data_IF_738173487831
#
_entry.id   IF_738173487831
#
_cell.length_a   1.000
_cell.length_b   1.000
_cell.length_c   1.000
_cell.angle_alpha   90.00
_cell.angle_beta   90.00
_cell.angle_gamma   90.00
#
_symmetry.space_group_name_H-M   'P 1'
#
loop_
_entity.id
_entity.type
_entity.pdbx_description
1 polymer ?
#
# COMPACT_ATOMS: atom_id res chain seq x y z
N UNK A 1 -30.09 8.81 -0.05
CA UNK A 1 -28.62 8.26 -0.20
C UNK A 1 -27.95 6.78 0.86
N UNK A 2 -27.78 5.92 -0.19
CA UNK A 2 -27.61 4.61 0.76
C UNK A 2 -26.29 4.74 0.65
N UNK A 3 -25.30 4.87 1.64
CA UNK A 3 -23.74 4.42 1.82
C UNK A 3 -23.27 3.41 1.51
N UNK A 4 -24.06 2.42 1.52
CA UNK A 4 -23.90 0.98 1.08
C UNK A 4 -23.63 0.95 -0.05
N UNK A 5 -24.37 1.50 -0.96
CA UNK A 5 -24.66 1.92 -2.47
C UNK A 5 -23.51 2.19 -3.36
N UNK A 6 -23.38 3.26 -2.40
CA UNK A 6 -21.68 4.64 -3.02
C UNK A 6 -20.90 3.16 -2.65
N UNK A 7 -20.54 2.95 -1.28
CA UNK A 7 -19.51 1.67 -1.90
C UNK A 7 -19.28 0.88 -2.43
N UNK A 8 -20.17 0.06 -3.25
CA UNK A 8 -20.41 -0.93 -4.30
C UNK A 8 -20.35 -0.09 -5.30
N UNK A 9 -20.42 0.92 -5.58
CA UNK A 9 -20.00 1.79 -6.68
C UNK A 9 -18.67 1.72 -6.95
N UNK A 10 -18.47 2.12 -5.93
CA UNK A 10 -17.00 2.69 -5.90
C UNK A 10 -15.61 1.01 -6.07
N UNK A 11 -16.45 0.43 -5.30
CA UNK A 11 -15.68 -0.56 -4.93
C UNK A 11 -15.29 -1.49 -6.84
N UNK A 12 -16.54 -1.55 -7.11
CA UNK A 12 -16.95 -1.74 -8.84
C UNK A 12 -15.92 -1.18 -9.53
N UNK A 13 -15.88 0.06 -9.50
CA UNK A 13 -14.71 0.64 -10.69
C UNK A 13 -13.49 0.27 -10.38
N UNK A 14 -13.29 0.18 -9.14
CA UNK A 14 -11.79 -0.18 -8.32
C UNK A 14 -11.18 -1.30 -8.96
N UNK A 15 -12.65 -2.47 -9.00
CA UNK A 15 -11.68 -3.75 -9.30
C UNK A 15 -11.93 -3.26 -10.72
N UNK A 16 -12.40 -2.97 -11.68
CA UNK A 16 -12.21 -2.78 -13.08
C UNK A 16 -11.34 -1.98 -13.46
N UNK A 17 -10.97 -0.93 -12.63
CA UNK A 17 -9.70 -0.17 -13.42
C UNK A 17 -8.31 -0.54 -13.12
N UNK A 18 -8.11 -1.72 -11.54
CA UNK A 18 -7.27 -3.01 -11.29
C UNK A 18 -7.08 -4.06 -12.17
N UNK A 19 -8.41 -4.73 -12.88
CA UNK A 19 -7.68 -5.37 -13.76
C UNK A 19 -7.71 -5.03 -15.29
N UNK A 20 -8.08 -3.83 -15.69
CA UNK A 20 -7.12 -3.31 -16.90
C UNK A 20 -5.95 -2.71 -17.04
N UNK A 21 -5.24 -2.87 -15.69
CA UNK A 21 -4.20 -2.57 -15.70
C UNK A 21 -3.06 -3.11 -16.29
N UNK A 22 -2.13 -2.93 -17.42
CA UNK A 22 -1.04 -3.56 -18.18
C UNK A 22 0.13 -4.26 -17.49
N UNK A 23 -0.27 -4.86 -16.21
CA UNK A 23 0.54 -5.19 -15.07
C UNK A 23 0.12 -6.91 -14.70
N UNK A 24 1.50 -8.03 -13.87
CA UNK A 24 1.09 -8.86 -14.07
C UNK A 24 -0.03 -9.36 -12.95
N UNK A 25 -0.65 -10.42 -13.11
CA UNK A 25 -1.96 -10.73 -11.99
C UNK A 25 -1.41 -10.44 -10.43
N UNK A 26 -0.70 -11.23 -10.32
CA UNK A 26 0.33 -10.76 -9.26
C UNK A 26 -0.20 -9.60 -8.50
N UNK A 27 0.33 -8.60 -9.42
CA UNK A 27 0.61 -7.40 -8.83
C UNK A 27 -0.96 -7.00 -8.61
N UNK A 28 -2.19 -7.51 -9.14
CA UNK A 28 -3.49 -7.43 -9.68
C UNK A 28 -3.97 -7.49 -8.06
N UNK A 29 -3.45 -8.77 -7.65
CA UNK A 29 -4.19 -9.69 -6.62
C UNK A 29 -3.47 -9.08 -5.36
N UNK A 30 -2.43 -8.49 -5.39
CA UNK A 30 -1.95 -7.48 -4.30
C UNK A 30 -2.67 -6.33 -4.26
N UNK A 31 -3.20 -5.37 -5.44
CA UNK A 31 -3.79 -4.37 -5.45
C UNK A 31 -5.01 -4.45 -4.60
N UNK A 32 -5.71 -5.38 -5.12
CA UNK A 32 -6.96 -5.65 -4.78
C UNK A 32 -7.21 -6.29 -2.78
N UNK A 33 -5.99 -6.98 -2.84
CA UNK A 33 -5.82 -7.17 -1.20
C UNK A 33 -5.54 -6.32 -0.06
N UNK A 34 -4.86 -5.02 -0.93
CA UNK A 34 -4.08 -3.79 -0.31
C UNK A 34 -5.30 -3.07 0.14
N UNK A 35 -6.82 -3.24 -1.03
CA UNK A 35 -7.54 -2.03 -0.77
C UNK A 35 -8.71 -2.40 -0.91
N UNK A 36 -8.65 -3.76 -0.05
CA UNK A 36 -9.86 -4.66 0.95
C UNK A 36 -9.00 -4.66 2.18
N UNK A 37 -7.94 -3.97 3.00
CA UNK A 37 -6.92 -4.13 4.04
C UNK A 37 -7.18 -5.50 4.32
N UNK A 38 -6.27 -6.21 3.58
CA UNK A 38 -5.94 -8.02 3.88
C UNK A 38 -4.72 -7.74 3.93
N UNK A 39 -3.70 -7.29 3.59
CA UNK A 39 -2.41 -7.66 3.54
C UNK A 39 -1.99 -7.29 5.17
N UNK A 40 -1.14 -8.21 5.74
CA UNK A 40 -0.50 -8.04 7.25
C UNK A 40 0.41 -7.17 7.42
N UNK A 41 0.35 -5.84 7.45
CA UNK A 41 0.84 -4.71 8.01
C UNK A 41 1.09 -4.71 9.72
N UNK A 42 1.96 -4.30 10.45
CA UNK A 42 1.99 -4.02 11.71
C UNK A 42 1.01 -3.75 12.72
N UNK A 43 0.05 -2.78 11.96
CA UNK A 43 -1.21 -2.31 12.09
C UNK A 43 -2.50 -3.02 12.65
N UNK A 44 -2.60 -4.11 11.10
CA UNK A 44 -3.11 -5.22 11.12
C UNK A 44 -3.15 -6.22 11.95
N UNK A 45 -1.55 -6.34 12.12
CA UNK A 45 -1.63 -7.80 12.91
C UNK A 45 -1.73 -7.69 14.33
N UNK A 46 -1.42 -6.39 14.89
CA UNK A 46 -2.13 -5.79 16.30
C UNK A 46 -3.30 -5.94 16.30
N UNK A 47 -4.40 -5.46 15.66
CA UNK A 47 -5.78 -5.54 15.12
C UNK A 47 -5.92 -6.97 15.47
N UNK A 48 -5.24 -8.20 14.77
CA UNK A 48 -5.99 -9.63 14.96
C UNK A 48 -4.87 -9.83 16.15
N UNK A 49 -5.01 -9.59 17.05
CA UNK A 49 -3.96 -9.84 18.50
C UNK A 49 -2.47 -10.86 17.60
N UNK A 50 -2.26 -10.57 16.75
CA UNK A 50 -0.62 -11.66 16.17
C UNK A 50 0.40 -10.65 16.98
N UNK A 51 0.34 -9.59 16.83
CA UNK A 51 1.77 -9.22 17.65
C UNK A 51 0.99 -8.25 18.41
N UNK A 52 2.31 -7.41 19.21
CA UNK A 52 1.92 -6.32 19.99
C UNK A 52 2.30 -5.03 19.55
N UNK A 53 3.03 -4.98 18.94
CA UNK A 53 3.62 -3.74 18.25
C UNK A 53 3.36 -3.06 16.80
N UNK A 54 2.22 -2.01 16.99
CA UNK A 54 1.94 -1.72 15.50
C UNK A 54 2.62 -0.65 15.23
N UNK A 55 3.94 -0.52 15.66
CA UNK A 55 4.78 0.95 15.13
C UNK A 55 6.04 0.75 14.04
N UNK A 56 6.15 1.63 13.09
CA UNK A 56 7.08 0.94 11.54
C UNK A 56 8.51 1.35 12.54
N UNK A 57 9.41 0.18 12.08
CA UNK A 57 10.60 0.26 12.07
C UNK A 57 11.61 0.97 12.54
N UNK A 58 11.34 2.21 11.48
CA UNK A 58 12.06 3.33 10.66
C UNK A 58 11.34 4.73 11.15
N UNK A 59 10.22 4.64 11.77
CA UNK A 59 9.65 5.69 11.94
C UNK A 59 8.91 6.01 13.49
N UNK A 60 9.72 6.43 14.20
CA UNK A 60 9.27 6.92 15.68
C UNK A 60 8.35 7.22 15.78
N UNK A 61 7.21 6.48 16.41
CA UNK A 61 5.56 6.99 17.11
C UNK A 61 4.82 6.96 15.66
N UNK A 62 5.10 6.30 14.50
CA UNK A 62 4.30 6.20 13.52
C UNK A 62 3.73 4.72 13.20
N UNK A 63 2.27 4.35 13.29
CA UNK A 63 1.96 2.95 12.85
C UNK A 63 1.96 2.17 11.89
N UNK A 64 2.02 0.91 11.44
CA UNK A 64 2.36 0.66 10.17
C UNK A 64 1.03 0.31 9.60
N UNK A 65 0.67 1.48 8.91
CA UNK A 65 -0.66 0.96 7.76
C UNK A 65 -0.19 1.06 6.79
N UNK A 66 -0.80 0.46 5.89
CA UNK A 66 -0.68 0.11 4.62
C UNK A 66 -0.18 1.35 3.74
N UNK A 67 -1.08 2.01 4.01
CA UNK A 67 -0.27 3.64 2.95
C UNK A 67 1.23 4.17 3.72
N UNK A 68 1.30 4.13 5.08
CA UNK A 68 2.58 4.13 5.52
C UNK A 68 3.63 3.12 5.15
N UNK A 69 3.38 2.36 5.13
CA UNK A 69 4.13 1.19 4.69
C UNK A 69 4.53 0.63 2.97
N UNK A 70 3.84 1.68 2.17
CA UNK A 70 3.69 1.49 0.71
C UNK A 70 4.24 3.23 0.07
N UNK A 71 3.45 4.38 1.18
CA UNK A 71 3.69 5.52 0.19
C UNK A 71 4.18 6.59 2.00
N UNK A 72 4.15 6.81 2.86
CA UNK A 72 4.47 7.74 3.93
C UNK A 72 5.71 7.23 4.48
N UNK A 73 6.32 6.20 4.10
CA UNK A 73 7.06 5.82 5.37
C UNK A 73 8.66 6.41 4.70
N UNK A 74 9.19 7.18 5.81
CA UNK A 74 10.37 7.65 5.46
C UNK A 74 11.68 7.09 4.33
N UNK A 75 11.91 5.88 5.12
CA UNK A 75 12.36 4.92 4.06
C UNK A 75 11.90 4.79 2.52
N UNK A 76 11.16 5.27 2.16
CA UNK A 76 10.62 5.46 1.02
C UNK A 76 10.91 6.86 0.01
N UNK A 77 11.09 7.92 1.11
CA UNK A 77 11.38 8.83 0.50
C UNK A 77 12.25 9.13 -0.70
N UNK A 78 13.00 8.17 -0.90
CA UNK A 78 14.23 8.08 -2.10
C UNK A 78 13.82 7.76 -3.04
N UNK A 79 12.86 6.68 -2.68
CA UNK A 79 12.10 5.91 -3.92
C UNK A 79 11.23 6.98 -4.73
N UNK A 80 10.23 7.34 -4.00
CA UNK A 80 9.45 8.13 -4.76
C UNK A 80 9.91 9.62 -5.12
N UNK A 81 11.50 9.94 -4.30
CA UNK A 81 11.68 11.58 -4.98
C UNK A 81 12.31 10.91 -6.32
N UNK A 82 12.65 9.90 -6.71
CA UNK A 82 13.52 9.57 -7.76
C UNK A 82 12.62 9.22 -9.20
N UNK A 83 10.91 9.58 -8.93
CA UNK A 83 10.05 8.75 -9.57
C UNK A 83 9.37 9.84 -10.01
N UNK A 84 8.24 9.61 -11.17
CA UNK A 84 7.93 10.56 -11.63
C UNK A 84 6.44 11.12 -10.66
N UNK A 85 6.33 10.53 -9.97
CA UNK A 85 5.49 10.29 -8.97
C UNK A 85 5.84 11.65 -7.58
N UNK A 86 7.13 12.07 -7.69
CA UNK A 86 7.78 12.88 -6.75
C UNK A 86 6.49 13.97 -6.27
N UNK A 87 5.88 14.53 -7.43
CA UNK A 87 5.35 15.76 -6.79
C UNK A 87 4.39 15.46 -6.08
N UNK A 88 3.80 14.52 -6.33
CA UNK A 88 2.50 14.05 -5.77
C UNK A 88 3.25 13.43 -4.54
N UNK A 89 3.86 12.74 -4.10
CA UNK A 89 3.80 12.11 -2.60
C UNK A 89 5.14 13.79 -1.88
N UNK A 90 4.84 14.62 -2.26
CA UNK A 90 5.50 15.70 -1.22
C UNK A 90 4.19 16.66 -1.15
N UNK A 91 3.35 16.44 -1.82
CA UNK A 91 2.44 17.57 -1.94
C UNK A 91 1.03 17.07 -1.41
N UNK A 92 0.63 16.22 -1.60
CA UNK A 92 -0.49 15.22 -1.36
C UNK A 92 -0.42 14.54 -0.02
N UNK A 93 -1.79 14.24 0.69
CA UNK A 93 -1.96 13.29 1.70
C UNK A 93 -2.88 12.46 1.00
N UNK A 94 -3.11 11.02 1.30
CA UNK A 94 -4.05 10.39 1.67
C UNK A 94 -4.32 9.58 2.87
N UNK A 95 -5.57 9.23 3.21
CA UNK A 95 -5.96 8.67 3.98
C UNK A 95 -5.68 7.59 4.47
N UNK A 96 -6.41 6.70 3.02
CA UNK A 96 -5.62 5.17 3.27
C UNK A 96 -4.91 4.53 2.00
N UNK A 97 -4.73 3.79 1.46
CA UNK A 97 -3.84 3.46 0.19
C UNK A 97 -5.36 2.91 -0.68
N UNK A 98 -6.25 2.91 -0.49
CA UNK A 98 -7.81 2.72 -1.73
C UNK A 98 -7.92 4.07 -2.13
N UNK A 99 -7.56 5.24 -1.26
CA UNK A 99 -8.00 6.78 -1.59
C UNK A 99 -6.83 6.97 -2.58
N UNK A 100 -5.82 6.60 -2.53
CA UNK A 100 -4.20 6.54 -3.46
C UNK A 100 -4.42 6.57 -4.90
N UNK A 101 -4.86 4.60 -4.68
CA UNK A 101 -4.94 3.88 -5.62
C UNK A 101 -6.19 4.66 -6.33
N UNK A 102 -7.24 4.76 -5.97
CA UNK A 102 -8.67 5.02 -6.91
C UNK A 102 -8.36 7.06 -7.43
N UNK A 103 -7.40 7.79 -6.54
CA UNK A 103 -6.87 8.83 -7.27
C UNK A 103 -6.52 8.54 -8.56
N UNK A 104 -5.14 7.95 -8.21
CA UNK A 104 -4.07 7.44 -9.29
C UNK A 104 -4.61 6.64 -10.90
N UNK A 105 -5.72 6.02 -10.34
CA UNK A 105 -6.61 5.63 -11.48
C UNK A 105 -7.52 6.24 -12.33
N UNK A 106 -7.62 7.12 -11.71
CA UNK A 106 -8.60 8.26 -12.37
C UNK A 106 -8.03 9.36 -12.91
N UNK A 107 -6.93 9.82 -12.60
CA UNK A 107 -6.01 10.98 -13.09
C UNK A 107 -4.66 10.97 -13.39
N UNK A 108 -4.30 10.10 -13.14
CA UNK A 108 -2.59 10.03 -13.66
C UNK A 108 -2.20 8.70 -14.54
N UNK A 109 -1.58 8.92 -15.22
CA UNK A 109 -1.04 8.13 -16.79
C UNK A 109 -0.14 6.86 -16.27
N UNK A 110 1.15 7.69 -14.93
CA UNK A 110 1.50 6.66 -14.51
C UNK A 110 1.38 6.08 -13.24
N UNK A 111 -0.02 5.05 -13.52
CA UNK A 111 -0.31 4.03 -12.57
C UNK A 111 0.02 2.75 -12.52
N UNK A 112 0.70 2.21 -13.76
CA UNK A 112 1.21 1.64 -13.96
C UNK A 112 2.52 1.16 -13.03
N UNK A 113 3.90 2.28 -13.38
CA UNK A 113 4.74 2.58 -12.40
C UNK A 113 4.56 2.36 -10.86
N UNK A 114 3.54 3.11 -10.53
CA UNK A 114 3.16 3.15 -8.71
C UNK A 114 3.16 1.76 -8.82
N UNK A 115 2.16 1.17 -8.92
CA UNK A 115 1.98 -0.43 -8.86
C UNK A 115 2.47 -1.80 -8.90
N UNK A 116 3.55 -1.04 -10.19
CA UNK A 116 4.52 -2.19 -9.69
C UNK A 116 5.77 -2.01 -8.59
N UNK A 117 6.04 -0.43 -8.27
CA UNK A 117 7.09 0.38 -7.45
C UNK A 117 6.26 -0.30 -5.99
N UNK A 118 5.38 -0.31 -5.98
CA UNK A 118 4.39 -0.87 -4.52
C UNK A 118 4.28 -2.18 -4.47
N UNK A 119 4.26 -3.29 -5.71
CA UNK A 119 4.74 -4.42 -5.51
C UNK A 119 6.10 -4.76 -4.90
N UNK A 120 6.93 -4.07 -5.40
CA UNK A 120 8.16 -4.22 -5.24
C UNK A 120 8.81 -3.66 -3.93
N UNK A 121 8.11 -3.05 -3.18
CA UNK A 121 8.00 -2.28 -1.93
C UNK A 121 7.83 -2.99 -0.96
N UNK A 122 6.71 -4.21 -1.16
CA UNK A 122 5.74 -4.87 -0.21
C UNK A 122 6.82 -6.01 -0.49
N UNK A 123 7.14 -6.53 -1.24
CA UNK A 123 7.68 -7.72 -1.54
C UNK A 123 9.33 -7.42 -0.78
N UNK A 124 9.96 -6.47 -0.72
CA UNK A 124 11.33 -6.45 -0.06
C UNK A 124 10.87 -6.20 1.14
N UNK A 125 10.06 -5.63 1.54
CA UNK A 125 9.52 -5.69 3.25
C UNK A 125 9.40 -6.84 3.69
N UNK A 126 8.20 -7.39 3.10
CA UNK A 126 8.20 -8.76 3.74
C UNK A 126 9.63 -9.82 3.49
N UNK A 127 10.26 -9.70 2.60
CA UNK A 127 12.30 -10.57 3.00
C UNK A 127 12.47 -9.82 3.65
N UNK A 128 12.79 -8.74 4.02
CA UNK A 128 13.47 -8.01 5.50
C UNK A 128 12.92 -8.99 6.46
N UNK A 129 11.39 -8.56 6.58
CA UNK A 129 11.32 -9.09 7.65
C UNK A 129 11.19 -10.92 7.78
N UNK A 130 11.32 -11.57 6.89
CA UNK A 130 11.44 -13.09 7.20
C UNK A 130 13.11 -13.54 7.82
N UNK A 131 13.86 -12.78 6.75
CA UNK A 131 15.28 -12.66 7.03
C UNK A 131 15.73 -12.47 8.56
N UNK A 132 15.14 -11.36 9.42
CA UNK A 132 14.93 -10.85 10.76
C UNK A 132 14.42 -12.01 11.91
N UNK A 133 13.52 -12.56 11.24
CA UNK A 133 12.83 -14.05 12.11
C UNK A 133 13.58 -15.14 11.77
N UNK A 134 13.74 -15.64 10.68
CA UNK A 134 15.28 -16.30 10.53
C UNK A 134 16.41 -16.52 11.41
N UNK A 135 16.75 -15.18 11.74
CA UNK A 135 18.08 -14.41 12.19
C UNK A 135 17.81 -14.55 13.60
N UNK A 136 16.72 -14.21 14.26
CA UNK A 136 16.40 -14.10 15.49
C UNK A 136 15.97 -15.86 16.16
N UNK A 137 15.64 -16.79 15.25
CA UNK A 137 15.84 -18.22 15.73
C UNK A 137 17.53 -19.09 15.73
N UNK A 138 18.30 -18.16 15.69
CA UNK A 138 19.86 -18.58 15.77
C UNK A 138 20.04 -17.97 16.93
#
# INVERSE_FOLDING_TARGET
MNIAQDDVIMDSKLWKGIWTLQVPNKVKNLLWRACRNALPTKASLVHRTIINDPLCDHCPGAREMLVHALWDCKELDTVWADSELSQLHREANFLDFKELLSWLLQQHDKVEVFVMTTWLIWTQRNQVLLHLAVASLH
#
